data_IF_885246796565
#
_entry.id   IF_885246796565
#
_cell.length_a   1.000
_cell.length_b   1.000
_cell.length_c   1.000
_cell.angle_alpha   90.00
_cell.angle_beta   90.00
_cell.angle_gamma   90.00
#
_symmetry.space_group_name_H-M   'P 1'
#
loop_
_entity.id
_entity.type
_entity.pdbx_description
1 polymer ?
#
# COMPACT_ATOMS: atom_id res chain seq x y z
N UNK A 1 -15.11 -18.40 -4.33
CA UNK A 1 -14.02 -18.59 -3.94
C UNK A 1 -13.97 -20.15 -2.67
N UNK A 2 -15.09 -20.88 -2.26
CA UNK A 2 -15.03 -21.88 -1.38
C UNK A 2 -14.77 -23.28 -1.74
N UNK A 3 -15.06 -23.35 -3.58
CA UNK A 3 -14.14 -24.16 -4.60
C UNK A 3 -12.63 -24.06 -4.79
N UNK A 4 -12.34 -22.86 -4.61
CA UNK A 4 -11.09 -22.89 -4.37
C UNK A 4 -10.20 -23.34 -3.33
N UNK A 5 -10.85 -23.13 -1.89
CA UNK A 5 -10.06 -23.69 -0.64
C UNK A 5 -10.41 -25.33 -0.45
N UNK A 6 -11.34 -25.55 -1.53
CA UNK A 6 -11.37 -27.10 -1.27
C UNK A 6 -10.77 -28.18 -2.06
N UNK A 7 -9.70 -27.18 -3.09
CA UNK A 7 -8.46 -27.87 -4.02
C UNK A 7 -7.13 -27.33 -3.30
N UNK A 8 -6.88 -28.56 -2.61
CA UNK A 8 -5.27 -28.04 -1.95
C UNK A 8 -4.60 -26.74 -1.12
N UNK A 9 -5.45 -26.35 -0.78
CA UNK A 9 -4.87 -25.13 0.67
C UNK A 9 -4.16 -25.51 1.86
N UNK A 10 -3.32 -24.84 2.13
CA UNK A 10 -2.33 -25.01 3.41
C UNK A 10 -2.44 -23.73 4.33
N UNK A 11 -2.40 -23.60 5.24
CA UNK A 11 -2.31 -22.85 6.29
C UNK A 11 0.06 -22.92 6.59
N UNK A 12 0.30 -21.48 6.23
CA UNK A 12 1.55 -21.23 6.65
C UNK A 12 1.68 -20.32 8.18
N UNK A 13 2.22 -20.77 8.85
CA UNK A 13 2.64 -19.70 10.02
C UNK A 13 3.82 -19.35 9.76
N UNK A 14 3.37 -18.05 9.72
CA UNK A 14 4.22 -16.41 9.60
C UNK A 14 4.94 -15.99 11.12
N UNK A 15 6.31 -15.91 11.20
CA UNK A 15 6.92 -15.65 12.66
C UNK A 15 7.17 -14.14 12.28
N UNK A 16 7.24 -13.13 13.17
CA UNK A 16 7.40 -12.12 12.95
C UNK A 16 9.36 -12.09 13.25
N UNK A 17 9.70 -11.41 12.54
CA UNK A 17 11.80 -11.08 13.13
C UNK A 17 11.92 -10.20 13.53
N UNK A 18 10.84 -9.09 13.98
CA UNK A 18 11.26 -8.22 15.10
C UNK A 18 10.37 -8.94 16.55
N UNK A 19 11.17 -8.64 17.71
CA UNK A 19 10.61 -8.92 18.94
C UNK A 19 9.04 -8.10 19.09
N UNK A 20 9.11 -7.57 18.17
CA UNK A 20 7.91 -6.34 18.54
C UNK A 20 6.41 -7.20 18.79
N UNK A 21 6.25 -8.32 18.41
CA UNK A 21 4.98 -8.88 17.93
C UNK A 21 4.20 -8.57 16.75
N UNK A 22 4.46 -7.38 15.83
CA UNK A 22 3.64 -6.94 14.87
C UNK A 22 4.29 -7.25 13.69
N UNK A 23 3.97 -8.39 12.92
CA UNK A 23 4.09 -7.94 11.31
C UNK A 23 4.24 -7.05 10.68
N UNK A 24 5.22 -6.95 9.91
CA UNK A 24 4.72 -5.24 9.18
C UNK A 24 4.76 -5.43 7.33
N UNK A 25 3.81 -5.25 6.76
CA UNK A 25 3.34 -6.79 5.81
C UNK A 25 4.27 -5.58 4.03
N UNK A 26 4.86 -4.11 4.82
CA UNK A 26 5.91 -3.86 3.71
C UNK A 26 7.22 -4.73 3.66
N UNK A 27 7.68 -5.49 4.90
CA UNK A 27 8.49 -6.26 4.96
C UNK A 27 8.52 -7.97 4.57
N UNK A 28 7.22 -8.72 5.09
CA UNK A 28 7.23 -9.59 4.71
C UNK A 28 6.78 -9.55 2.92
N UNK A 29 6.01 -8.55 2.26
CA UNK A 29 5.88 -8.49 1.39
C UNK A 29 7.62 -9.25 0.20
N UNK A 30 8.63 -8.27 1.04
CA UNK A 30 9.79 -8.18 0.39
C UNK A 30 9.98 -9.58 0.50
N UNK A 31 10.19 -10.15 1.55
CA UNK A 31 10.59 -11.63 2.14
C UNK A 31 9.72 -12.53 0.78
N UNK A 32 8.73 -12.37 0.67
CA UNK A 32 7.71 -13.21 -0.39
C UNK A 32 9.15 -13.06 -1.64
N UNK A 33 9.08 -11.99 -2.25
CA UNK A 33 9.88 -11.66 -3.38
C UNK A 33 10.97 -12.15 -3.81
N UNK A 34 11.42 -11.70 -2.84
CA UNK A 34 13.41 -12.36 -2.97
C UNK A 34 13.96 -13.76 -1.83
N UNK A 35 12.83 -14.46 -1.04
CA UNK A 35 12.48 -15.98 -0.61
C UNK A 35 13.99 -15.65 0.40
N UNK A 36 14.03 -13.77 1.00
CA UNK A 36 15.30 -13.97 2.04
C UNK A 36 14.31 -13.39 3.75
N UNK A 37 14.70 -13.45 4.99
CA UNK A 37 14.05 -12.60 6.01
C UNK A 37 14.89 -11.74 6.24
N UNK A 38 13.81 -11.04 6.72
CA UNK A 38 14.09 -9.35 6.97
C UNK A 38 14.89 -9.08 7.56
N UNK A 39 15.88 -9.88 8.24
CA UNK A 39 16.88 -9.68 9.21
C UNK A 39 18.36 -9.33 8.16
N UNK A 40 17.97 -10.44 7.11
CA UNK A 40 18.58 -10.44 5.64
C UNK A 40 18.87 -9.41 4.11
N UNK A 41 17.24 -9.28 4.13
CA UNK A 41 16.90 -7.88 3.21
C UNK A 41 16.74 -6.22 3.47
N UNK A 42 16.80 -6.07 4.65
CA UNK A 42 16.88 -4.95 5.33
C UNK A 42 16.21 -4.13 5.01
N UNK A 43 14.89 -4.36 4.36
CA UNK A 43 13.83 -3.58 3.85
C UNK A 43 12.81 -3.48 4.73
N UNK A 44 12.37 -2.20 5.79
CA UNK A 44 11.63 -2.23 6.80
C UNK A 44 10.55 -0.99 6.71
N UNK A 45 10.44 -0.05 5.31
CA UNK A 45 9.78 0.84 5.19
C UNK A 45 9.25 0.44 4.11
N UNK A 46 7.90 0.89 3.62
CA UNK A 46 7.50 1.05 2.44
C UNK A 46 7.84 2.20 1.51
N UNK A 47 8.25 1.58 0.35
CA UNK A 47 9.26 2.42 -0.40
C UNK A 47 10.65 2.65 -0.78
N UNK A 48 11.20 1.40 -0.05
CA UNK A 48 12.52 1.35 0.45
C UNK A 48 12.82 0.26 -0.98
N UNK A 49 11.93 -0.49 -1.10
CA UNK A 49 12.52 -1.79 -1.89
C UNK A 49 13.62 -1.27 -3.60
N UNK A 50 13.74 -0.11 -3.89
CA UNK A 50 14.80 -0.13 -4.63
C UNK A 50 16.35 -0.19 -4.12
N UNK A 51 16.55 0.08 -2.97
CA UNK A 51 17.62 -0.06 -2.43
C UNK A 51 18.22 -1.69 -2.18
N UNK A 52 17.02 -2.58 -2.55
CA UNK A 52 17.37 -3.93 -2.17
C UNK A 52 18.65 -4.72 -2.94
N UNK A 53 19.57 -5.05 -2.21
CA UNK A 53 21.09 -6.20 -2.46
C UNK A 53 20.10 -7.17 -3.17
N UNK A 54 19.27 -7.99 -3.34
CA UNK A 54 18.56 -9.31 -3.33
C UNK A 54 17.71 -9.44 -4.78
N UNK A 55 18.06 -10.12 -5.50
CA UNK A 55 17.20 -10.22 -6.59
C UNK A 55 16.08 -10.80 -6.08
N UNK A 56 15.12 -9.86 -6.91
CA UNK A 56 13.73 -10.21 -6.43
C UNK A 56 12.97 -11.93 -7.96
N UNK A 57 12.15 -12.53 -7.38
CA UNK A 57 11.62 -13.69 -8.32
C UNK A 57 12.00 -13.53 -9.87
N UNK A 58 11.29 -12.58 -10.54
CA UNK A 58 10.72 -12.08 -11.55
C UNK A 58 12.43 -11.77 -12.70
N UNK A 59 13.56 -11.11 -11.96
CA UNK A 59 14.64 -10.68 -11.90
C UNK A 59 15.03 -11.98 -12.12
N UNK A 60 15.12 -13.00 -11.44
CA UNK A 60 15.99 -14.53 -11.30
C UNK A 60 15.42 -15.13 -12.65
N UNK A 61 14.03 -14.87 -12.75
CA UNK A 61 13.25 -15.56 -14.25
C UNK A 61 13.66 -14.73 -15.46
N UNK A 62 14.07 -13.66 -15.34
CA UNK A 62 14.66 -12.69 -16.54
C UNK A 62 15.52 -13.00 -16.79
N UNK A 63 17.13 -13.50 -15.82
CA UNK A 63 18.24 -14.10 -16.36
C UNK A 63 17.95 -15.33 -17.16
N UNK A 64 16.94 -15.99 -16.85
CA UNK A 64 16.84 -17.38 -17.55
C UNK A 64 15.87 -17.40 -18.85
N UNK A 65 16.19 -16.15 -18.77
CA UNK A 65 14.91 -15.86 -20.16
C UNK A 65 14.19 -16.22 -20.62
N UNK A 66 13.08 -16.13 -19.24
CA UNK A 66 11.67 -16.17 -18.70
C UNK A 66 10.98 -14.38 -18.95
N UNK A 67 9.60 -14.20 -19.13
CA UNK A 67 9.08 -13.13 -19.23
C UNK A 67 8.27 -13.40 -17.72
N UNK A 68 7.54 -11.60 -17.53
CA UNK A 68 7.04 -12.01 -16.15
C UNK A 68 5.90 -10.59 -16.59
N UNK A 69 4.73 -10.83 -15.87
CA UNK A 69 4.15 -9.72 -15.61
C UNK A 69 3.88 -8.81 -14.30
N UNK A 70 3.86 -8.46 -13.90
CA UNK A 70 4.23 -7.59 -12.31
C UNK A 70 3.20 -6.51 -12.28
N UNK A 71 1.79 -6.72 -11.48
CA UNK A 71 0.99 -5.88 -11.22
C UNK A 71 0.82 -5.53 -9.45
N UNK A 72 0.73 -4.26 -9.42
CA UNK A 72 0.65 -3.17 -7.89
C UNK A 72 1.21 -4.34 -6.74
N UNK A 73 2.49 -5.44 -6.88
CA UNK A 73 2.66 -5.93 -5.62
C UNK A 73 3.30 -5.43 -4.87
N UNK A 74 2.82 -5.07 -3.51
CA UNK A 74 3.03 -4.08 -2.52
C UNK A 74 4.97 -4.06 -2.23
N UNK A 75 5.56 -3.06 -2.25
CA UNK A 75 7.02 -2.98 -1.86
C UNK A 75 7.54 -3.68 -2.89
N UNK A 76 7.47 -3.75 -4.04
CA UNK A 76 8.20 -4.67 -5.34
C UNK A 76 9.09 -3.27 -6.48
N UNK A 77 9.90 -3.74 -6.83
CA UNK A 77 10.75 -3.18 -7.53
C UNK A 77 11.01 -3.61 -9.08
N UNK A 78 10.79 -3.36 -10.27
CA UNK A 78 11.81 -3.95 -11.35
C UNK A 78 12.73 -4.29 -11.22
N UNK A 79 13.67 -3.28 -10.58
CA UNK A 79 14.89 -4.14 -10.65
C UNK A 79 15.56 -4.23 -11.73
N UNK A 80 16.49 -5.52 -12.27
CA UNK A 80 17.03 -5.66 -13.30
C UNK A 80 16.04 -6.99 -14.24
N UNK A 81 15.16 -6.78 -14.24
CA UNK A 81 14.39 -7.54 -15.18
C UNK A 81 13.68 -6.92 -16.74
N UNK A 82 14.78 -7.26 -17.28
CA UNK A 82 14.52 -6.98 -18.93
C UNK A 82 13.26 -7.51 -19.73
N UNK A 83 13.23 -9.28 -19.11
CA UNK A 83 12.00 -9.58 -20.16
C UNK A 83 10.55 -9.53 -19.29
N UNK A 84 10.41 -8.53 -17.93
CA UNK A 84 9.19 -7.92 -17.88
C UNK A 84 8.29 -7.21 -18.68
N UNK A 85 7.10 -7.71 -18.94
CA UNK A 85 6.40 -7.34 -20.78
C UNK A 85 5.37 -6.03 -19.52
N UNK A 86 5.13 -5.98 -18.36
CA UNK A 86 4.26 -5.31 -17.85
C UNK A 86 4.61 -4.90 -16.31
N UNK A 87 4.56 -3.98 -16.08
CA UNK A 87 5.06 -3.98 -14.36
C UNK A 87 3.93 -2.57 -13.91
N UNK A 88 3.55 -2.70 -13.23
CA UNK A 88 3.07 -1.70 -12.14
C UNK A 88 3.88 -1.59 -10.55
N UNK A 89 4.08 -0.38 -10.31
CA UNK A 89 4.52 -0.33 -9.13
C UNK A 89 3.37 -0.33 -8.01
N UNK A 90 4.24 -0.45 -6.67
CA UNK A 90 3.15 -0.10 -5.46
C UNK A 90 3.14 1.28 -5.97
N UNK A 91 1.82 1.95 -5.59
CA UNK A 91 1.64 3.71 -5.18
C UNK A 91 2.96 4.40 -4.32
N UNK A 92 3.28 3.81 -3.22
CA UNK A 92 4.24 3.76 -2.49
C UNK A 92 5.90 3.69 -2.96
N UNK A 93 5.93 3.43 -3.90
CA UNK A 93 7.38 3.37 -4.67
C UNK A 93 7.36 4.65 -5.44
N UNK A 94 8.07 5.45 -5.50
CA UNK A 94 7.85 6.82 -5.52
C UNK A 94 8.90 6.97 -6.86
N UNK A 95 9.59 6.34 -7.00
CA UNK A 95 11.21 6.48 -7.54
C UNK A 95 10.86 5.37 -9.21
N UNK A 96 10.08 4.84 -9.21
CA UNK A 96 9.93 3.82 -10.00
C UNK A 96 8.36 3.62 -10.80
N UNK A 97 9.13 4.00 -12.15
CA UNK A 97 8.00 4.40 -13.46
C UNK A 97 7.46 2.86 -13.44
N UNK A 98 6.03 3.04 -13.95
CA UNK A 98 5.37 1.51 -14.95
C UNK A 98 5.80 1.29 -16.25
N UNK A 99 5.94 0.15 -16.61
CA UNK A 99 6.51 -0.73 -17.72
C UNK A 99 5.11 -1.25 -18.62
N UNK A 100 4.80 -0.77 -19.71
CA UNK A 100 4.88 0.31 -20.54
C UNK A 100 4.70 1.36 -19.81
N UNK A 101 5.48 2.62 -20.29
CA UNK A 101 5.09 4.27 -19.41
C UNK A 101 3.48 4.59 -19.76
N UNK A 102 3.02 3.73 -20.90
CA UNK A 102 1.43 3.92 -21.29
C UNK A 102 0.59 3.74 -19.66
N UNK A 103 1.08 2.73 -19.31
CA UNK A 103 0.44 2.40 -17.98
C UNK A 103 0.18 3.85 -17.21
N UNK A 104 1.08 4.63 -17.09
CA UNK A 104 1.25 5.69 -16.08
C UNK A 104 -0.32 6.28 -15.31
N UNK A 105 -1.00 6.87 -16.51
CA UNK A 105 -2.07 6.61 -15.65
C UNK A 105 -3.01 6.42 -14.50
N UNK A 106 -2.75 4.52 -14.44
CA UNK A 106 -3.10 3.68 -13.38
C UNK A 106 -2.55 4.24 -12.47
N UNK A 107 -1.57 4.10 -12.27
CA UNK A 107 -0.68 4.85 -10.93
C UNK A 107 -0.82 6.18 -10.29
N UNK A 108 -0.51 7.18 -11.28
CA UNK A 108 -0.67 8.29 -10.94
C UNK A 108 -1.79 9.17 -9.69
N UNK A 109 -2.89 8.79 -10.28
CA UNK A 109 -3.68 8.65 -8.71
C UNK A 109 -3.21 8.43 -7.66
N UNK A 110 -3.58 6.73 -7.61
CA UNK A 110 -2.96 6.10 -6.23
C UNK A 110 -1.69 6.75 -5.78
N UNK A 111 -0.47 7.21 -6.38
CA UNK A 111 0.60 7.99 -5.71
C UNK A 111 0.41 8.93 -5.36
N UNK A 112 -0.33 9.67 -6.33
CA UNK A 112 -0.69 11.13 -5.48
C UNK A 112 -1.42 11.28 -4.31
N UNK A 113 -2.20 10.65 -4.23
CA UNK A 113 -3.24 10.34 -2.70
C UNK A 113 -2.16 9.81 -2.10
N UNK A 114 -1.62 8.81 -2.19
CA UNK A 114 -0.50 7.93 -1.10
C UNK A 114 1.22 9.22 -0.63
N UNK A 115 1.14 9.87 -1.60
CA UNK A 115 2.49 11.06 -1.87
C UNK A 115 1.66 12.30 -0.45
N UNK A 116 0.22 12.71 -0.88
CA UNK A 116 -0.22 14.31 -0.43
C UNK A 116 -1.26 13.48 0.39
N UNK A 117 -1.75 12.78 1.67
CA UNK A 117 -2.54 12.40 1.72
C UNK A 117 -2.97 13.40 3.30
N UNK A 118 -2.01 14.49 3.22
CA UNK A 118 -2.25 15.73 4.30
C UNK A 118 -2.67 16.83 3.16
N UNK A 119 -2.70 17.05 2.28
CA UNK A 119 -2.53 18.18 1.11
C UNK A 119 -3.42 17.84 -0.12
N UNK A 120 -4.37 17.42 -0.33
CA UNK A 120 -4.76 17.00 -1.54
C UNK A 120 -5.27 18.28 -2.50
N UNK A 121 -5.15 18.59 -3.47
CA UNK A 121 -5.51 19.31 -4.29
C UNK A 121 -6.78 18.98 -5.49
N UNK A 122 -7.93 19.71 -4.87
CA UNK A 122 -8.80 19.09 -6.10
C UNK A 122 -8.45 19.19 -7.32
N UNK A 123 -7.92 19.80 -7.84
CA UNK A 123 -7.83 20.00 -9.58
C UNK A 123 -6.97 18.82 -9.61
N UNK A 124 -5.84 18.27 -9.28
CA UNK A 124 -5.00 17.83 -9.41
C UNK A 124 -5.20 16.24 -9.02
N UNK A 125 -6.55 16.00 -8.21
CA UNK A 125 -7.52 14.58 -8.52
C UNK A 125 -8.12 14.47 -9.87
N UNK A 126 -9.09 15.50 -10.25
CA UNK A 126 -9.77 15.35 -10.87
C UNK A 126 -9.03 15.19 -12.24
N UNK A 127 -7.75 15.84 -12.14
CA UNK A 127 -6.71 15.84 -13.94
C UNK A 127 -6.78 14.58 -13.74
N UNK A 128 -5.83 13.98 -12.69
CA UNK A 128 -5.40 12.53 -12.38
C UNK A 128 -6.64 11.18 -12.89
N UNK A 129 -7.62 11.82 -12.24
CA UNK A 129 -9.01 11.02 -12.55
C UNK A 129 -9.47 10.91 -14.02
N UNK A 130 -9.19 11.82 -14.64
CA UNK A 130 -9.69 12.02 -16.03
C UNK A 130 -8.81 11.14 -16.78
N UNK A 131 -7.37 11.16 -16.80
CA UNK A 131 -6.21 10.65 -17.29
C UNK A 131 -6.66 8.83 -17.04
N UNK A 132 -6.84 9.00 -15.97
CA UNK A 132 -7.51 6.96 -15.54
C UNK A 132 -8.17 7.02 -16.29
N UNK A 133 -9.55 7.73 -16.09
CA UNK A 133 -10.65 7.43 -17.02
C UNK A 133 -10.80 7.12 -18.47
N UNK A 134 -9.99 7.59 -19.12
CA UNK A 134 -9.63 8.02 -20.53
C UNK A 134 -8.78 6.33 -21.15
N UNK A 135 -7.84 6.53 -20.18
CA UNK A 135 -6.64 5.34 -20.07
C UNK A 135 -7.68 4.25 -19.79
N UNK A 136 -8.44 4.24 -18.82
CA UNK A 136 -9.19 2.11 -18.38
C UNK A 136 -10.01 2.61 -19.93
N UNK A 137 -10.76 3.31 -20.28
CA UNK A 137 -11.66 3.36 -21.37
C UNK A 137 -10.73 2.28 -23.06
N UNK A 138 -9.41 3.18 -23.07
CA UNK A 138 -8.63 2.91 -24.29
C UNK A 138 -7.79 1.17 -23.98
N UNK A 139 -7.49 0.96 -22.69
CA UNK A 139 -7.16 -0.50 -22.23
C UNK A 139 -7.75 -1.45 -22.10
N UNK A 140 -9.49 -0.84 -21.28
CA UNK A 140 -9.73 -1.87 -21.02
C UNK A 140 -11.10 -1.86 -22.29
N UNK A 141 -11.65 -0.92 -22.65
CA UNK A 141 -12.67 -0.91 -23.37
C UNK A 141 -14.26 -0.53 -22.85
N UNK A 142 -15.48 0.11 -23.66
CA UNK A 142 -16.37 0.54 -23.01
C UNK A 142 -17.04 -0.46 -21.76
N UNK A 143 -16.91 -1.53 -22.17
CA UNK A 143 -18.11 -2.74 -21.62
C UNK A 143 -17.25 -2.67 -20.36
N UNK A 144 -16.08 -2.88 -20.08
CA UNK A 144 -15.32 -2.97 -18.60
C UNK A 144 -15.65 -1.56 -17.72
N UNK A 145 -15.29 -0.87 -18.70
CA UNK A 145 -15.16 0.50 -17.94
C UNK A 145 -16.89 0.76 -17.39
N UNK A 146 -18.09 1.14 -18.00
CA UNK A 146 -19.11 0.54 -17.40
C UNK A 146 -19.46 0.16 -16.38
N UNK A 147 -19.08 -1.37 -16.04
CA UNK A 147 -19.35 -2.51 -15.51
C UNK A 147 -17.80 -1.78 -14.06
N UNK A 148 -17.50 -1.17 -14.17
CA UNK A 148 -16.60 -0.87 -13.36
C UNK A 148 -17.23 0.28 -12.55
N UNK A 149 -17.62 1.22 -13.36
CA UNK A 149 -18.61 2.51 -12.98
C UNK A 149 -19.68 1.78 -12.09
N UNK A 150 -20.41 0.78 -12.91
CA UNK A 150 -21.44 0.13 -11.98
C UNK A 150 -21.18 -0.30 -10.99
N UNK A 151 -19.89 -1.30 -10.21
CA UNK A 151 -19.29 -1.21 -8.95
C UNK A 151 -19.02 0.12 -8.32
N UNK A 152 -18.58 1.11 -8.34
CA UNK A 152 -18.52 2.08 -7.75
C UNK A 152 -19.89 2.30 -7.35
N UNK A 153 -21.13 2.88 -8.70
CA UNK A 153 -21.87 3.76 -8.17
C UNK A 153 -22.74 2.51 -6.96
N UNK A 154 -23.37 1.21 -7.28
CA UNK A 154 -23.70 0.16 -6.83
C UNK A 154 -23.04 0.47 -4.38
N UNK A 155 -21.63 0.63 -4.72
CA UNK A 155 -21.12 0.87 -3.66
C UNK A 155 -21.39 2.00 -2.95
N UNK A 156 -21.41 3.27 -3.77
CA UNK A 156 -21.55 4.30 -3.15
C UNK A 156 -23.31 4.58 -3.13
N UNK A 157 -24.08 4.51 -3.42
CA UNK A 157 -25.59 3.85 -3.41
C UNK A 157 -25.61 3.26 -1.72
N UNK A 158 -25.35 1.56 -1.25
CA UNK A 158 -25.20 1.26 -0.27
C UNK A 158 -24.80 1.52 0.17
N UNK A 159 -23.34 2.47 0.47
CA UNK A 159 -22.70 2.16 1.73
C UNK A 159 -22.20 3.69 2.06
N UNK A 160 -23.14 4.62 0.95
CA UNK A 160 -22.29 6.17 0.65
C UNK A 160 -20.63 6.52 0.69
N UNK A 161 -20.58 7.24 0.70
CA UNK A 161 -18.53 8.03 0.43
C UNK A 161 -17.45 6.99 1.41
N UNK A 162 -17.39 5.95 1.28
CA UNK A 162 -15.98 4.93 2.12
C UNK A 162 -15.34 4.43 1.18
N UNK A 163 -14.40 4.73 1.49
CA UNK A 163 -12.80 4.27 0.60
C UNK A 163 -12.49 3.24 0.57
N UNK A 164 -13.29 2.00 1.44
CA UNK A 164 -13.30 0.66 0.33
C UNK A 164 -13.82 0.50 -1.37
N UNK A 165 -15.03 1.40 -1.41
CA UNK A 165 -15.41 1.37 -2.49
C UNK A 165 -14.49 1.86 -3.80
N UNK A 166 -13.84 2.64 -3.73
CA UNK A 166 -12.48 3.36 -4.33
C UNK A 166 -11.93 2.27 -4.64
N UNK A 167 -11.37 1.65 -3.77
CA UNK A 167 -10.19 0.62 -3.83
C UNK A 167 -11.00 -0.85 -3.89
N UNK A 168 -12.18 -1.00 -4.21
CA UNK A 168 -12.78 -1.92 -4.64
C UNK A 168 -13.08 -1.73 -6.41
N UNK A 169 -13.39 -0.56 -6.58
CA UNK A 169 -13.04 0.08 -8.07
C UNK A 169 -11.87 0.04 -8.58
N UNK A 170 -10.86 0.34 -8.13
CA UNK A 170 -9.47 0.33 -9.08
C UNK A 170 -8.81 -1.22 -9.14
N UNK A 171 -9.01 -2.43 -7.83
CA UNK A 171 -9.17 -3.89 -7.90
C UNK A 171 -9.78 -4.34 -9.10
N UNK A 172 -11.01 -4.06 -9.31
CA UNK A 172 -11.59 -4.53 -10.70
C UNK A 172 -11.25 -4.15 -11.89
N UNK A 173 -10.49 -2.46 -11.82
CA UNK A 173 -10.09 -1.90 -13.43
C UNK A 173 -8.87 -2.80 -13.45
N UNK A 174 -8.01 -2.64 -12.48
CA UNK A 174 -6.56 -3.53 -12.43
C UNK A 174 -6.64 -4.76 -12.74
N UNK A 175 -7.73 -5.72 -12.70
CA UNK A 175 -7.71 -7.03 -12.96
C UNK A 175 -7.93 -7.05 -14.62
N UNK A 176 -9.05 -6.35 -14.68
CA UNK A 176 -9.10 -6.30 -16.03
C UNK A 176 -8.39 -6.23 -17.50
N UNK A 177 -7.47 -4.69 -16.40
CA UNK A 177 -6.34 -4.62 -17.32
C UNK A 177 -5.07 -5.66 -17.42
N UNK A 178 -4.49 -6.52 -16.11
CA UNK A 178 -3.53 -7.36 -16.00
C UNK A 178 -4.43 -8.92 -16.89
N UNK A 179 -5.63 -9.07 -17.00
CA UNK A 179 -5.94 -10.00 -17.82
C UNK A 179 -5.55 -9.95 -19.29
N UNK A 180 -5.61 -8.30 -19.73
CA UNK A 180 -5.22 -8.15 -21.02
C UNK A 180 -3.97 -8.12 -21.62
N UNK A 181 -3.51 -7.40 -20.20
CA UNK A 181 -1.73 -7.88 -20.70
C UNK A 181 -1.54 -9.32 -20.77
N UNK A 182 -2.24 -9.88 -19.92
CA UNK A 182 -1.32 -11.46 -19.94
C UNK A 182 -1.91 -11.85 -21.17
N UNK A 183 -3.00 -11.75 -21.66
CA UNK A 183 -3.45 -12.52 -22.95
C UNK A 183 -2.65 -11.36 -24.18
N UNK A 184 -2.13 -10.75 -23.71
CA UNK A 184 -1.14 -9.73 -24.69
C UNK A 184 -0.09 -10.90 -25.11
N UNK A 185 0.68 -10.87 -24.21
CA UNK A 185 1.80 -11.17 -23.80
C UNK A 185 2.60 -12.88 -23.43
N UNK A 186 1.52 -13.47 -23.18
CA UNK A 186 1.78 -14.98 -22.95
C UNK A 186 2.73 -15.10 -22.11
N UNK A 187 2.70 -14.80 -20.98
CA UNK A 187 4.53 -14.41 -19.98
C UNK A 187 4.42 -15.52 -19.28
N UNK A 188 5.22 -16.18 -18.68
CA UNK A 188 5.85 -17.06 -17.95
C UNK A 188 5.55 -16.87 -16.37
N UNK A 189 5.60 -15.78 -15.60
CA UNK A 189 5.16 -15.17 -14.33
C UNK A 189 3.86 -14.15 -14.55
N UNK A 190 3.15 -14.47 -14.31
CA UNK A 190 2.04 -13.25 -13.87
C UNK A 190 1.66 -13.39 -12.45
N UNK A 191 2.00 -12.08 -12.27
CA UNK A 191 1.26 -11.61 -10.77
C UNK A 191 0.55 -10.74 -10.50
N UNK A 192 -0.50 -10.97 -9.54
CA UNK A 192 -1.29 -9.41 -9.18
C UNK A 192 -1.62 -9.34 -7.71
N UNK A 193 -1.42 -8.12 -7.11
CA UNK A 193 -1.76 -7.88 -6.07
C UNK A 193 -3.40 -7.24 -6.00
N UNK A 194 -4.10 -7.74 -4.70
CA UNK A 194 -5.80 -7.40 -5.21
C UNK A 194 -5.47 -6.79 -3.08
N UNK A 195 -6.05 -5.25 -2.99
CA UNK A 195 -5.69 -4.69 -1.79
C UNK A 195 -7.49 -4.99 -1.31
N UNK A 196 -8.01 -4.49 -1.78
CA UNK A 196 -9.53 -4.27 -1.80
C UNK A 196 -9.98 -5.43 0.07
N UNK A 197 -9.26 -6.70 -0.02
CA UNK A 197 -9.71 -7.50 0.98
C UNK A 197 -8.90 -7.24 2.08
N UNK A 198 -7.93 -6.73 2.23
CA UNK A 198 -6.86 -6.21 3.13
C UNK A 198 -7.48 -5.25 3.87
N UNK A 199 -7.86 -4.45 2.87
CA UNK A 199 -8.32 -2.62 3.36
C UNK A 199 -9.74 -2.68 4.17
N UNK A 200 -10.48 -3.42 3.40
CA UNK A 200 -12.09 -3.49 3.82
C UNK A 200 -11.93 -4.06 5.83
N UNK A 201 -10.84 -5.33 5.43
CA UNK A 201 -11.17 -6.04 6.83
C UNK A 201 -10.42 -5.08 8.31
N UNK A 202 -9.16 -4.51 7.49
CA UNK A 202 -8.58 -3.53 8.83
C UNK A 202 -9.53 -2.69 9.07
N UNK A 203 -10.65 -2.05 8.20
CA UNK A 203 -11.77 -0.62 8.72
C UNK A 203 -13.34 -1.84 8.92
N UNK A 204 -13.21 -2.61 8.65
CA UNK A 204 -14.67 -3.13 9.07
C UNK A 204 -15.16 -4.84 9.32
N UNK A 205 -14.20 -4.99 10.27
CA UNK A 205 -13.99 -6.42 10.78
C UNK A 205 -14.52 -6.26 12.14
N UNK A 206 -15.94 -6.03 12.64
CA UNK A 206 -15.98 -5.70 13.80
C UNK A 206 -16.93 -6.80 14.29
N UNK A 207 -17.17 -8.00 13.72
CA UNK A 207 -18.09 -9.17 14.46
C UNK A 207 -17.70 -10.30 13.93
N UNK A 208 -17.93 -11.28 14.76
CA UNK A 208 -17.89 -12.83 14.46
C UNK A 208 -18.83 -13.37 13.86
N UNK A 209 -20.19 -12.24 14.08
CA UNK A 209 -21.41 -12.47 12.48
C UNK A 209 -21.18 -12.20 11.07
N UNK A 210 -20.94 -13.13 10.67
CA UNK A 210 -20.57 -12.61 8.94
C UNK A 210 -21.68 -11.77 8.12
N UNK A 211 -22.65 -12.37 9.07
CA UNK A 211 -24.00 -11.75 8.11
C UNK A 211 -24.15 -9.95 8.69
N UNK A 212 -23.25 -9.36 9.63
CA UNK A 212 -23.53 -8.00 9.86
C UNK A 212 -22.37 -7.43 8.88
N UNK A 213 -21.40 -8.42 8.72
CA UNK A 213 -20.01 -7.46 7.65
C UNK A 213 -20.43 -7.36 6.18
N UNK A 214 -21.76 -6.20 6.31
CA UNK A 214 -22.09 -5.98 4.98
C UNK A 214 -20.88 -5.50 3.90
N UNK A 215 -19.58 -4.39 4.03
CA UNK A 215 -18.81 -4.20 3.80
C UNK A 215 -17.79 -5.03 2.93
N UNK A 216 -17.50 -6.13 4.10
CA UNK A 216 -16.66 -7.22 3.69
C UNK A 216 -17.03 -8.39 2.40
N UNK A 217 -18.33 -8.63 3.11
CA UNK A 217 -19.16 -9.18 1.93
C UNK A 217 -19.60 -8.73 0.31
N UNK A 218 -19.71 -7.57 0.36
CA UNK A 218 -19.88 -6.65 -0.96
C UNK A 218 -18.12 -6.99 -1.65
N UNK A 219 -17.15 -6.62 -0.85
CA UNK A 219 -15.67 -6.96 -1.33
C UNK A 219 -15.56 -8.10 -1.82
N UNK A 220 -15.71 -9.24 -1.09
CA UNK A 220 -15.88 -10.21 -1.43
C UNK A 220 -16.75 -10.94 -2.97
N UNK A 221 -17.77 -10.06 -2.71
CA UNK A 221 -18.40 -10.51 -4.23
C UNK A 221 -17.82 -9.98 -5.56
N UNK A 222 -17.38 -8.77 -5.35
CA UNK A 222 -16.47 -8.12 -6.11
C UNK A 222 -15.04 -9.08 -6.12
N UNK A 223 -14.34 -9.58 -5.48
CA UNK A 223 -13.18 -10.23 -5.63
C UNK A 223 -13.26 -11.51 -6.38
N UNK A 224 -14.93 -12.25 -6.07
CA UNK A 224 -15.52 -14.03 -6.82
C UNK A 224 -15.67 -13.27 -8.15
N UNK A 225 -16.01 -11.93 -8.46
CA UNK A 225 -16.33 -11.49 -9.94
C UNK A 225 -14.57 -11.41 -10.66
N UNK A 226 -14.08 -10.59 -10.03
CA UNK A 226 -12.76 -11.12 -10.74
C UNK A 226 -12.00 -12.03 -11.24
N UNK A 227 -12.01 -13.34 -9.84
CA UNK A 227 -11.69 -14.71 -9.97
C UNK A 227 -12.20 -15.40 -11.10
N UNK A 228 -14.12 -15.02 -11.26
CA UNK A 228 -14.36 -15.37 -12.31
C UNK A 228 -13.88 -14.73 -13.88
N UNK A 229 -13.78 -13.56 -13.75
CA UNK A 229 -13.18 -13.32 -14.60
C UNK A 229 -11.41 -13.66 -15.78
N UNK A 230 -11.24 -13.53 -14.40
CA UNK A 230 -9.67 -14.20 -14.74
C UNK A 230 -9.64 -15.94 -15.05
N UNK A 231 -10.65 -16.42 -14.70
CA UNK A 231 -10.98 -17.98 -14.92
C UNK A 231 -11.64 -18.14 -16.67
N UNK A 232 -12.67 -17.44 -16.95
CA UNK A 232 -13.14 -17.30 -18.42
C UNK A 232 -11.98 -16.78 -19.27
N UNK A 233 -11.15 -16.23 -18.91
CA UNK A 233 -10.47 -15.19 -20.03
C UNK A 233 -8.97 -15.83 -19.47
N UNK A 234 -8.58 -16.26 -19.09
CA UNK A 234 -7.24 -16.81 -18.77
C UNK A 234 -7.30 -18.51 -18.45
N UNK A 235 -8.74 -18.80 -18.02
CA UNK A 235 -8.32 -20.72 -17.57
C UNK A 235 -7.61 -20.87 -16.58
N UNK A 236 -7.57 -19.87 -15.33
CA UNK A 236 -6.70 -20.56 -14.43
C UNK A 236 -6.88 -21.55 -13.29
N UNK A 237 -7.98 -21.62 -13.31
CA UNK A 237 -8.21 -23.36 -13.20
C UNK A 237 -8.22 -24.62 -14.29
N UNK A 238 -7.37 -24.37 -14.81
CA UNK A 238 -7.39 -25.39 -16.04
C UNK A 238 -6.14 -26.44 -15.60
N UNK A 239 -5.89 -27.76 -15.86
CA UNK A 239 -4.81 -28.35 -15.17
C UNK A 239 -3.26 -27.96 -16.16
N UNK A 240 -2.99 -26.65 -17.36
CA UNK A 240 -2.47 -26.48 -17.75
C UNK A 240 -1.82 -25.51 -17.15
N UNK A 241 -2.20 -24.79 -16.05
CA UNK A 241 -2.12 -23.81 -15.86
C UNK A 241 -1.59 -23.55 -14.02
N UNK A 242 -0.62 -23.30 -13.58
CA UNK A 242 -0.20 -23.57 -12.29
C UNK A 242 -0.94 -21.91 -11.71
N UNK A 243 -1.61 -22.19 -10.85
CA UNK A 243 -2.38 -20.83 -10.03
C UNK A 243 -2.56 -21.24 -8.90
N UNK A 244 -1.72 -19.66 -7.90
CA UNK A 244 -1.75 -19.89 -6.86
C UNK A 244 -2.27 -18.61 -6.05
N UNK A 245 -2.83 -18.84 -5.42
CA UNK A 245 -3.55 -17.98 -4.44
C UNK A 245 -2.96 -17.77 -3.22
N UNK A 246 -2.61 -16.67 -2.13
CA UNK A 246 -2.25 -16.41 -1.11
C UNK A 246 -2.22 -14.97 -0.82
N UNK A 247 -2.36 -15.22 0.38
CA UNK A 247 -2.02 -14.30 1.40
C UNK A 247 -0.75 -13.79 2.09
N UNK A 248 -0.16 -12.76 2.07
CA UNK A 248 1.17 -12.24 2.39
C UNK A 248 1.18 -12.51 4.20
N UNK A 249 0.22 -12.41 4.36
CA UNK A 249 -0.50 -12.14 5.98
C UNK A 249 -1.93 -12.67 6.30
N UNK A 250 -2.18 -13.43 7.42
CA UNK A 250 -3.46 -13.30 7.75
C UNK A 250 -4.16 -11.83 9.15
N UNK A 251 -5.17 -11.69 8.89
CA UNK A 251 -5.89 -10.70 10.27
C UNK A 251 -6.68 -11.18 10.95
N UNK A 252 -6.86 -11.16 12.05
CA UNK A 252 -7.59 -11.06 13.28
C UNK A 252 -8.41 -9.69 13.86
N UNK A 253 -9.69 -10.00 13.75
CA UNK A 253 -10.56 -8.96 14.40
C UNK A 253 -9.80 -9.13 16.20
N UNK A 254 -9.68 -7.77 16.34
CA UNK A 254 -9.90 -7.51 17.89
C UNK A 254 -10.69 -6.45 18.82
N UNK A 255 -11.66 -7.89 18.75
CA UNK A 255 -13.10 -7.19 19.39
C UNK A 255 -12.54 -6.68 21.05
N UNK A 256 -11.79 -7.24 21.69
CA UNK A 256 -11.62 -6.85 23.00
C UNK A 256 -10.60 -5.50 23.63
N UNK A 257 -10.31 -5.36 22.46
CA UNK A 257 -8.86 -4.11 22.75
C UNK A 257 -9.77 -2.97 22.50
N UNK A 258 -9.17 -2.32 23.60
CA UNK A 258 -9.21 -0.69 23.89
C UNK A 258 -9.21 0.21 21.73
N UNK A 259 -10.22 0.76 21.76
CA UNK A 259 -9.83 1.61 20.60
C UNK A 259 -8.37 2.59 20.70
N UNK A 260 -7.72 2.52 19.55
CA UNK A 260 -6.83 3.04 19.41
C UNK A 260 -6.89 4.79 18.40
N UNK A 261 -6.54 5.27 18.96
CA UNK A 261 -7.12 6.76 18.71
C UNK A 261 -5.32 7.31 17.23
N UNK A 262 -5.46 7.35 16.09
CA UNK A 262 -4.75 7.72 15.43
C UNK A 262 -4.53 9.11 14.94
N UNK A 263 -3.50 9.78 15.49
CA UNK A 263 -3.45 11.32 15.13
C UNK A 263 -2.69 11.50 13.88
N UNK A 264 -2.49 12.43 13.03
CA UNK A 264 -2.01 12.87 12.23
C UNK A 264 -1.58 13.93 12.35
N UNK A 265 -0.34 14.93 11.93
CA UNK A 265 -0.28 15.73 11.48
C UNK A 265 -0.67 16.65 10.54
N UNK A 266 -1.26 17.36 10.67
CA UNK A 266 -2.12 17.80 9.18
C UNK A 266 -0.85 18.33 8.50
N UNK A 267 -0.63 19.18 9.04
CA UNK A 267 0.51 20.13 8.24
C UNK A 267 2.31 20.18 8.82
N UNK A 268 2.76 19.00 8.74
CA UNK A 268 4.56 18.85 8.69
C UNK A 268 4.96 19.73 8.67
N UNK A 269 4.88 20.79 7.58
CA UNK A 269 6.11 21.89 6.87
C UNK A 269 5.71 22.70 8.27
N UNK A 270 4.44 23.01 8.70
CA UNK A 270 3.97 24.06 9.62
C UNK A 270 4.45 23.69 11.02
N UNK A 271 4.34 22.58 11.19
CA UNK A 271 4.79 22.10 12.69
C UNK A 271 6.34 22.38 12.35
N UNK A 272 7.15 22.47 11.53
CA UNK A 272 8.77 22.79 11.65
C UNK A 272 9.18 24.09 11.77
N UNK A 273 7.88 24.71 11.10
CA UNK A 273 8.11 26.47 11.08
C UNK A 273 8.06 26.86 12.68
N UNK A 274 6.54 26.42 13.48
CA UNK A 274 6.31 27.08 14.25
C UNK A 274 7.10 26.55 15.45
N UNK A 275 8.22 26.07 15.64
CA UNK A 275 9.14 25.31 16.35
C UNK A 275 10.37 25.93 15.76
N UNK A 276 10.69 26.20 14.89
CA UNK A 276 12.05 27.01 14.21
C UNK A 276 12.97 25.91 13.93
N UNK A 277 12.06 24.49 13.46
CA UNK A 277 13.02 23.92 13.18
C UNK A 277 13.47 23.68 11.77
N UNK A 278 14.64 23.98 11.08
CA UNK A 278 15.98 24.02 10.18
C UNK A 278 15.74 21.95 9.38
N UNK A 279 15.15 22.60 8.52
CA UNK A 279 14.86 21.11 7.71
C UNK A 279 15.07 21.09 6.36
N UNK A 280 15.47 20.41 5.36
CA UNK A 280 15.81 19.99 4.14
C UNK A 280 14.74 19.69 3.45
N UNK A 281 13.97 18.53 3.60
CA UNK A 281 13.17 17.84 3.01
C UNK A 281 11.75 16.98 4.33
N UNK A 282 10.67 17.07 3.98
CA UNK A 282 9.59 16.07 4.47
C UNK A 282 9.09 15.35 3.75
N UNK A 283 9.49 13.72 4.14
CA UNK A 283 9.09 12.15 3.50
C UNK A 283 7.62 12.40 3.98
N UNK A 284 6.49 12.31 3.87
CA UNK A 284 5.22 11.34 4.72
C UNK A 284 5.66 9.98 4.33
N UNK A 285 5.25 9.33 5.26
CA UNK A 285 5.03 7.93 5.39
C UNK A 285 3.88 7.38 5.09
N UNK A 286 3.66 6.04 5.03
CA UNK A 286 1.84 5.19 4.79
C UNK A 286 1.11 5.97 5.66
N UNK A 287 1.37 6.31 7.28
CA UNK A 287 -0.07 6.53 8.14
C UNK A 287 0.67 7.90 8.98
N UNK A 288 1.08 7.95 10.10
CA UNK A 288 0.99 9.06 11.15
C UNK A 288 2.58 9.50 11.28
N UNK A 289 3.49 8.93 10.55
CA UNK A 289 4.56 8.61 10.40
C UNK A 289 5.22 9.77 9.31
N UNK A 290 6.49 10.05 9.61
CA UNK A 290 7.23 10.70 8.19
C UNK A 290 8.67 10.71 8.60
N UNK A 291 9.84 10.98 7.72
CA UNK A 291 11.16 11.27 7.68
C UNK A 291 11.25 12.77 7.67
N UNK A 292 12.00 12.99 8.45
CA UNK A 292 12.90 14.55 8.30
C UNK A 292 14.19 14.92 7.71
N UNK A 293 14.57 15.57 6.59
CA UNK A 293 16.06 15.51 6.22
C UNK A 293 16.26 16.58 6.87
N UNK A 294 17.72 16.47 6.94
CA UNK A 294 18.61 17.65 7.30
C UNK A 294 19.55 18.08 6.74
N UNK A 295 20.27 19.37 6.52
CA UNK A 295 21.51 19.74 5.74
C UNK A 295 22.69 19.36 6.15
N UNK A 296 22.41 18.82 7.62
CA UNK A 296 24.00 18.93 8.40
C UNK A 296 23.15 18.12 9.68
N UNK A 297 24.86 17.55 10.46
CA UNK A 297 24.44 16.82 11.62
C UNK A 297 23.87 17.99 13.04
N UNK A 298 24.70 19.06 12.42
CA UNK A 298 24.58 19.76 13.66
C UNK A 298 22.95 20.70 13.50
N UNK A 299 22.34 20.83 12.60
CA UNK A 299 20.91 20.79 12.12
C UNK A 299 20.16 19.92 13.01
N UNK A 300 20.29 18.50 12.63
CA UNK A 300 19.71 17.59 13.03
C UNK A 300 19.81 17.37 14.45
N UNK A 301 20.42 17.20 14.95
CA UNK A 301 20.94 17.11 16.52
C UNK A 301 20.13 18.46 17.11
N UNK A 302 19.78 19.82 16.69
CA UNK A 302 18.87 20.79 17.22
C UNK A 302 17.56 20.49 16.81
N UNK A 303 17.34 20.05 15.49
CA UNK A 303 15.92 19.66 15.70
C UNK A 303 15.34 18.43 16.37
N UNK A 304 16.15 17.05 16.64
CA UNK A 304 16.06 16.06 17.63
C UNK A 304 15.60 16.87 18.72
N UNK A 305 16.34 17.62 19.10
CA UNK A 305 16.04 17.95 20.46
C UNK A 305 14.73 19.16 20.90
N UNK A 306 14.41 20.49 19.93
CA UNK A 306 13.78 20.42 19.88
C UNK A 306 12.46 19.88 19.70
N UNK A 307 12.21 18.63 18.88
CA UNK A 307 10.99 17.58 18.90
C UNK A 307 11.13 17.07 20.37
N UNK A 308 12.11 16.29 20.49
CA UNK A 308 11.99 15.23 21.97
C UNK A 308 11.17 15.99 23.22
N UNK A 309 11.40 17.52 23.19
CA UNK A 309 10.62 18.17 24.00
C UNK A 309 9.19 18.32 23.99
N UNK A 310 8.82 18.01 22.92
CA UNK A 310 7.62 19.01 22.29
C UNK A 310 6.44 17.51 23.58
N UNK A 311 5.52 17.74 23.86
CA UNK A 311 4.55 17.20 24.85
C UNK A 311 2.87 17.50 24.56
N UNK A 312 2.41 16.65 24.93
CA UNK A 312 0.71 16.94 24.80
C UNK A 312 0.27 16.06 26.07
N UNK A 313 -0.06 17.04 27.20
CA UNK A 313 -0.85 16.70 28.65
C UNK A 313 0.58 15.92 29.14
N UNK A 314 1.45 16.62 29.25
CA UNK A 314 2.61 15.90 30.03
C UNK A 314 3.34 14.26 29.28
N UNK A 315 2.57 13.78 28.00
CA UNK A 315 2.80 12.81 27.66
C UNK A 315 4.02 13.44 26.11
N UNK A 316 5.11 12.61 26.01
CA UNK A 316 5.91 12.80 24.87
C UNK A 316 4.69 12.72 22.99
N UNK A 317 4.72 13.65 22.56
CA UNK A 317 4.03 13.73 20.95
C UNK A 317 4.52 13.13 19.93
N UNK A 318 5.98 12.98 20.03
CA UNK A 318 6.80 11.97 19.30
C UNK A 318 7.38 11.17 19.62
N UNK A 319 7.31 9.55 19.24
CA UNK A 319 8.43 8.92 18.92
C UNK A 319 9.08 9.12 17.87
N UNK A 320 10.53 9.03 18.15
CA UNK A 320 11.96 9.58 17.10
C UNK A 320 12.82 8.29 17.29
N UNK A 321 13.27 8.52 15.79
CA UNK A 321 14.57 7.44 15.89
C UNK A 321 15.61 8.60 14.96
N UNK A 322 16.57 8.64 15.41
CA UNK A 322 17.86 9.56 14.70
C UNK A 322 18.53 8.47 14.03
N UNK A 323 18.43 8.68 12.26
CA UNK A 323 19.68 8.08 11.31
C UNK A 323 21.04 9.04 11.37
N UNK A 324 21.90 9.36 11.91
CA UNK A 324 22.88 10.51 11.77
C UNK A 324 23.70 10.26 10.61
N UNK A 325 24.19 9.04 10.20
CA UNK A 325 24.49 8.54 8.49
C UNK A 325 24.14 9.18 7.28
N UNK A 326 22.58 9.08 7.42
CA UNK A 326 21.44 9.80 6.57
C UNK A 326 20.97 10.92 6.78
N UNK A 327 21.65 11.85 7.72
CA UNK A 327 20.84 13.35 8.15
C UNK A 327 19.52 13.23 8.09
N UNK A 328 18.79 11.98 8.67
CA UNK A 328 17.49 11.77 8.83
C UNK A 328 16.76 11.60 10.30
N UNK A 329 15.87 11.65 10.52
CA UNK A 329 14.82 11.62 11.64
C UNK A 329 13.45 11.15 11.43
N UNK A 330 13.50 9.53 11.56
CA UNK A 330 12.31 9.09 11.48
C UNK A 330 11.15 9.47 12.93
N UNK A 331 9.86 9.81 12.38
CA UNK A 331 8.89 10.26 13.60
C UNK A 331 7.94 9.45 12.93
N UNK A 332 6.77 9.24 14.37
CA UNK A 332 5.91 9.20 14.33
C UNK A 332 5.09 10.07 15.33
N UNK A 333 3.65 10.22 15.32
CA UNK A 333 2.78 10.67 16.63
C UNK A 333 3.44 9.89 17.84
N UNK A 334 3.10 9.87 18.82
CA UNK A 334 2.93 9.01 20.10
C UNK A 334 1.81 9.01 20.80
N UNK A 335 1.19 9.00 20.35
CA UNK A 335 -0.26 9.60 21.37
C UNK A 335 -1.79 8.52 20.72
N UNK A 336 -2.01 7.37 21.42
CA UNK A 336 -2.61 6.71 21.17
C UNK A 336 -4.04 6.24 21.78
N UNK A 337 -4.12 7.50 22.93
CA UNK A 337 -5.72 7.76 23.77
C UNK A 337 -6.09 9.12 22.82
N UNK A 338 -7.65 9.18 23.54
CA UNK A 338 -8.44 10.44 23.39
C UNK A 338 -7.59 11.41 23.57
N UNK A 339 -7.42 12.68 22.96
CA UNK A 339 -6.97 13.94 23.56
C UNK A 339 -8.16 15.02 23.50
N UNK A 340 -8.41 15.65 24.79
CA UNK A 340 -9.42 16.87 24.45
C UNK A 340 -9.11 17.53 23.35
N UNK A 341 -10.38 18.05 22.47
CA UNK A 341 -9.91 19.28 20.77
C UNK A 341 -9.66 20.58 21.50
N UNK A 342 -9.57 20.53 22.67
CA UNK A 342 -8.77 22.17 23.03
C UNK A 342 -7.40 22.05 24.09
N UNK A 343 -7.02 20.96 23.89
CA UNK A 343 -5.15 20.75 24.22
C UNK A 343 -4.36 21.36 23.24
N UNK A 344 -3.40 21.75 23.49
CA UNK A 344 -2.47 22.45 22.39
C UNK A 344 -0.85 21.61 23.02
N UNK A 345 -0.12 22.07 21.76
CA UNK A 345 1.44 21.43 22.06
C UNK A 345 2.27 22.15 23.05
N UNK A 346 2.36 21.42 23.65
CA UNK A 346 3.42 22.17 24.73
C UNK A 346 5.10 22.12 24.56
N UNK A 347 5.40 23.14 24.93
CA UNK A 347 7.20 23.04 24.27
C UNK A 347 7.93 24.04 25.42
N UNK A 348 8.71 23.38 26.31
CA UNK A 348 9.90 23.64 27.25
C UNK A 348 10.67 23.96 26.66
N UNK A 349 11.23 25.21 26.40
CA UNK A 349 12.36 25.54 25.62
C UNK A 349 13.75 25.30 27.20
N UNK A 350 14.49 24.27 26.82
CA UNK A 350 15.35 24.44 27.72
C UNK A 350 16.85 24.77 27.67
#
# INVERSE_FOLDING_TARGET
LRKIFDHNSFSLDIKDEYDSGFLEPWSQWVGIHVAQPTAKHRIKNLGDIPKIEYKQVWELLSKKGKSSIIWGSMNASLGSSEKCKAFIPDPWVFTEDPVPKDLLPFIALPRYLARNYTSLSKIVILKNLFKFLKATIYHVGYVTFFRSVYILLKGLIRFGNKNFIYINFFDYVASHLFIKKVKENKSDLNFIFLNSIAHVQHHYWYSSDATKLKEILFTYENIENILSAMDRELAIFKKKNSFVLFNGLSQCPTFNDEPWYLYRIRDLRELMINFDIKFKSIEPLMSYDAHIFFKSKDEMKKGFEILKNIKVSNSNFLYLEPHFDELKIFFRVDITHDVDNNRYLEYEKI
#
